data_IF_393136103956
#
_entry.id   IF_393136103956
#
_cell.length_a   1.000
_cell.length_b   1.000
_cell.length_c   1.000
_cell.angle_alpha   90.00
_cell.angle_beta   90.00
_cell.angle_gamma   90.00
#
_symmetry.space_group_name_H-M   'P 1'
#
loop_
_entity.id
_entity.type
_entity.pdbx_description
1 polymer ?
#
# COMPACT_ATOMS: atom_id res chain seq x y z
N UNK A 1 -12.15 -3.49 9.35
CA UNK A 1 -11.01 -2.58 9.16
C UNK A 1 -10.95 -2.19 7.89
N UNK A 2 -11.32 -0.60 7.83
CA UNK A 2 -10.85 -0.11 6.07
C UNK A 2 -9.94 1.02 6.37
N UNK A 3 -8.77 1.04 5.06
CA UNK A 3 -8.02 1.81 4.90
C UNK A 3 -8.14 2.67 3.77
N UNK A 4 -8.31 3.87 3.48
CA UNK A 4 -7.95 4.56 2.55
C UNK A 4 -6.96 5.32 2.86
N UNK A 5 -5.81 5.43 1.77
CA UNK A 5 -4.37 5.80 1.77
C UNK A 5 -3.85 6.30 0.31
N UNK A 6 -2.87 7.30 0.52
CA UNK A 6 -2.57 8.61 -0.64
C UNK A 6 -1.54 8.53 -0.31
N UNK A 7 -0.26 8.35 -1.90
CA UNK A 7 0.63 8.73 -1.89
C UNK A 7 1.00 9.67 -3.29
N UNK A 8 2.34 10.21 -3.78
CA UNK A 8 2.50 10.60 -4.82
C UNK A 8 3.28 9.50 -5.79
N UNK A 9 2.85 9.75 -6.94
CA UNK A 9 3.78 8.95 -7.75
C UNK A 9 4.81 9.60 -9.06
N UNK A 10 6.15 9.61 -8.43
CA UNK A 10 6.63 10.32 -9.76
C UNK A 10 6.33 9.97 -11.04
N UNK A 11 6.13 10.86 -12.20
CA UNK A 11 5.24 11.02 -13.71
C UNK A 11 6.62 9.89 -14.32
N UNK A 12 7.54 10.27 -14.51
CA UNK A 12 8.38 9.36 -15.02
C UNK A 12 8.62 8.03 -14.68
N UNK A 13 8.36 7.66 -13.75
CA UNK A 13 7.73 5.77 -12.99
C UNK A 13 6.68 5.59 -13.50
N UNK A 14 5.79 5.63 -13.89
CA UNK A 14 4.17 5.63 -14.08
C UNK A 14 4.10 4.20 -14.89
N UNK A 15 4.97 4.18 -15.92
CA UNK A 15 4.92 2.73 -16.54
C UNK A 15 5.53 1.86 -16.10
N UNK A 16 6.48 2.07 -15.08
CA UNK A 16 7.09 1.01 -14.30
C UNK A 16 6.74 0.47 -13.58
N UNK A 17 5.86 1.31 -12.53
CA UNK A 17 4.87 1.07 -11.66
C UNK A 17 3.94 0.27 -11.51
N UNK A 18 3.13 0.39 -12.74
CA UNK A 18 2.09 -0.40 -13.59
C UNK A 18 2.66 -2.12 -13.84
N UNK A 19 3.40 -1.73 -14.44
CA UNK A 19 4.20 -3.40 -14.83
C UNK A 19 4.64 -4.29 -13.93
N UNK A 20 5.44 -3.35 -12.42
CA UNK A 20 5.97 -4.29 -11.56
C UNK A 20 4.16 -4.90 -10.93
N UNK A 21 3.40 -4.09 -11.00
CA UNK A 21 1.62 -4.55 -10.14
C UNK A 21 0.92 -5.55 -11.15
N UNK A 22 1.13 -5.32 -12.65
CA UNK A 22 0.45 -6.09 -13.43
C UNK A 22 1.43 -7.67 -13.32
N UNK A 23 2.45 -7.68 -13.01
CA UNK A 23 3.77 -8.77 -12.64
C UNK A 23 3.89 -8.58 -11.55
N UNK A 24 3.13 -8.76 -10.46
CA UNK A 24 3.34 -8.98 -8.99
C UNK A 24 3.41 -10.05 -8.50
N UNK A 25 4.90 -9.88 -7.68
CA UNK A 25 5.36 -11.31 -7.09
C UNK A 25 4.71 -11.73 -6.74
N UNK A 26 4.61 -13.68 -6.91
CA UNK A 26 3.48 -14.32 -5.99
C UNK A 26 3.81 -14.48 -4.39
N UNK A 27 4.88 -14.18 -4.22
CA UNK A 27 5.78 -13.82 -2.89
C UNK A 27 4.68 -12.70 -2.16
N UNK A 28 4.70 -11.78 -2.66
CA UNK A 28 4.28 -10.22 -2.09
C UNK A 28 2.44 -10.10 -2.03
N UNK A 29 2.54 -10.88 -3.35
CA UNK A 29 0.56 -11.44 -3.18
C UNK A 29 0.23 -12.43 -2.01
N UNK A 30 0.82 -13.41 -2.13
CA UNK A 30 0.49 -14.32 -0.38
C UNK A 30 1.03 -13.82 1.15
N UNK A 31 2.12 -12.51 0.69
CA UNK A 31 2.06 -12.49 2.87
C UNK A 31 0.84 -11.17 2.73
N UNK A 32 0.23 -10.75 1.48
CA UNK A 32 -0.58 -9.36 1.78
C UNK A 32 -1.95 -10.81 2.54
N UNK A 33 -2.12 -11.83 1.70
CA UNK A 33 -3.23 -12.53 2.49
C UNK A 33 -2.77 -13.20 3.59
N UNK A 34 -1.68 -13.60 4.04
CA UNK A 34 -1.33 -14.06 4.95
C UNK A 34 -1.35 -13.15 5.78
N UNK A 35 -1.56 -11.92 6.04
CA UNK A 35 -1.56 -10.46 6.75
C UNK A 35 -2.83 -10.20 6.85
N UNK A 36 -3.60 -10.99 6.14
CA UNK A 36 -5.23 -11.10 7.14
C UNK A 36 -5.73 -9.43 5.88
N UNK A 37 -4.94 -9.17 4.79
CA UNK A 37 -5.81 -7.57 3.89
C UNK A 37 -6.32 -8.45 2.90
N UNK A 38 -7.40 -7.51 2.19
CA UNK A 38 -8.20 -8.58 1.53
C UNK A 38 -8.67 -7.39 0.61
N UNK A 39 -9.25 -7.34 -0.64
CA UNK A 39 -9.91 -5.96 -1.54
C UNK A 39 -8.86 -4.87 -1.74
N UNK A 40 -7.43 -5.27 -1.56
CA UNK A 40 -6.69 -4.31 -1.80
C UNK A 40 -6.49 -3.62 -3.09
N UNK A 41 -6.74 -2.61 -3.41
CA UNK A 41 -7.21 -1.75 -4.76
C UNK A 41 -6.25 -1.10 -4.78
N UNK A 42 -5.20 -0.68 -5.98
CA UNK A 42 -4.91 0.77 -5.87
C UNK A 42 -4.85 1.49 -7.01
N UNK A 43 -5.33 3.09 -7.27
CA UNK A 43 -5.85 3.44 -8.20
C UNK A 43 -5.20 5.03 -8.76
N UNK A 44 -4.51 5.13 -9.64
CA UNK A 44 -3.80 5.84 -10.04
C UNK A 44 -4.57 7.36 -10.65
N UNK A 45 -4.50 8.90 -10.09
CA UNK A 45 -5.14 9.51 -11.09
C UNK A 45 -3.90 10.72 -11.08
N UNK A 46 -3.43 11.62 -11.61
CA UNK A 46 -2.60 12.50 -11.90
C UNK A 46 -2.10 12.78 -10.36
N UNK A 47 -0.80 11.62 -11.10
CA UNK A 47 0.09 11.81 -10.11
C UNK A 47 0.22 11.38 -8.42
N UNK A 48 -1.26 10.82 -8.79
CA UNK A 48 -1.20 10.16 -7.17
C UNK A 48 -1.81 8.93 -7.03
N UNK A 49 -1.80 8.35 -6.39
CA UNK A 49 -1.75 6.42 -6.05
C UNK A 49 -2.72 6.96 -4.42
N UNK A 50 -3.82 6.07 -4.88
CA UNK A 50 -5.07 5.98 -4.00
C UNK A 50 -5.32 4.94 -3.71
N UNK A 51 -4.72 4.07 -2.49
CA UNK A 51 -5.38 2.62 -2.15
C UNK A 51 -6.05 2.24 -0.97
N UNK A 52 -6.60 1.34 -1.62
CA UNK A 52 -8.09 0.73 -0.72
C UNK A 52 -7.78 -0.55 0.01
N UNK A 53 -7.69 -1.14 1.34
CA UNK A 53 -7.92 -2.10 1.60
C UNK A 53 -8.53 -2.38 2.92
N UNK A 54 -8.93 -3.40 2.84
CA UNK A 54 -10.04 -4.26 4.16
C UNK A 54 -8.46 -4.94 5.22
N UNK A 55 -8.92 -5.05 6.34
CA UNK A 55 -8.21 -6.05 7.20
C UNK A 55 -8.93 -6.74 8.32
N UNK A 56 -8.82 -8.48 7.95
CA UNK A 56 -9.71 -9.13 8.62
C UNK A 56 -9.38 -9.68 9.58
N UNK A 57 -8.07 -9.43 10.38
CA UNK A 57 -7.17 -10.42 11.05
C UNK A 57 -8.24 -9.35 12.51
N UNK A 58 -7.60 -10.01 13.75
CA UNK A 58 -7.49 -9.57 15.08
C UNK A 58 -6.31 -8.94 15.85
N UNK A 59 -5.22 -9.10 15.18
CA UNK A 59 -3.81 -8.36 15.49
C UNK A 59 -3.19 -7.74 14.09
N UNK A 60 -4.08 -6.36 14.06
CA UNK A 60 -3.39 -5.04 12.49
C UNK A 60 -1.72 -5.11 12.86
N UNK A 61 -1.77 -4.66 13.98
CA UNK A 61 -0.22 -4.42 14.74
C UNK A 61 0.86 -5.30 14.52
N UNK A 62 0.16 -6.59 14.84
CA UNK A 62 1.10 -7.78 15.04
C UNK A 62 1.58 -8.15 13.31
N UNK A 63 0.18 -8.35 12.32
CA UNK A 63 0.27 -8.55 11.21
C UNK A 63 1.08 -7.73 10.24
N UNK A 64 1.28 -6.28 10.47
CA UNK A 64 1.92 -5.40 9.93
C UNK A 64 3.28 -5.20 10.05
N UNK A 65 3.85 -5.82 11.23
CA UNK A 65 5.05 -6.01 11.36
C UNK A 65 5.44 -7.23 10.88
N UNK A 66 4.73 -8.48 11.10
CA UNK A 66 4.76 -9.48 10.33
C UNK A 66 5.41 -9.41 8.88
N UNK A 67 5.12 -8.91 8.26
CA UNK A 67 4.35 -8.06 6.82
C UNK A 67 6.10 -7.43 6.51
N UNK A 68 6.75 -6.28 7.35
CA UNK A 68 7.99 -5.55 7.45
C UNK A 68 8.77 -6.02 8.07
N UNK A 69 8.82 -7.71 8.24
CA UNK A 69 9.98 -8.45 8.49
C UNK A 69 10.31 -9.44 7.53
N UNK A 70 8.95 -9.58 6.36
CA UNK A 70 9.29 -10.53 5.36
C UNK A 70 10.32 -9.86 4.79
N UNK A 71 11.49 -10.96 4.19
CA UNK A 71 12.79 -10.31 3.41
C UNK A 71 12.07 -10.35 2.33
N UNK A 72 10.95 -10.48 1.35
CA UNK A 72 10.66 -10.26 -0.20
C UNK A 72 10.15 -9.24 -0.08
N UNK A 73 8.91 -8.92 1.04
CA UNK A 73 8.08 -7.45 1.26
C UNK A 73 8.94 -6.40 1.28
N UNK A 74 10.64 -6.53 2.11
CA UNK A 74 11.63 -5.27 2.16
C UNK A 74 11.81 -4.85 0.58
N UNK A 75 12.46 -6.20 0.21
CA UNK A 75 12.68 -6.20 -1.38
C UNK A 75 11.77 -5.53 -2.33
N UNK A 76 10.53 -6.05 -2.53
CA UNK A 76 9.89 -5.23 -3.26
C UNK A 76 9.92 -3.87 -2.55
N UNK A 77 9.56 -3.24 -1.26
CA UNK A 77 9.30 -2.01 -0.65
C UNK A 77 10.90 -0.92 -1.29
N UNK A 78 12.05 -1.50 -1.23
CA UNK A 78 13.01 -1.24 -1.88
C UNK A 78 12.77 -0.41 -3.22
N UNK A 79 12.29 -1.24 -4.17
CA UNK A 79 12.01 -1.41 -5.30
C UNK A 79 10.65 0.09 -5.47
N UNK A 80 9.94 0.19 -4.40
CA UNK A 80 8.60 1.01 -5.06
C UNK A 80 8.71 2.24 -4.00
N UNK A 81 9.16 2.42 -2.89
CA UNK A 81 10.13 3.69 -2.41
C UNK A 81 10.60 4.82 -3.47
N UNK A 82 11.46 4.19 -3.66
CA UNK A 82 12.15 5.84 -4.72
C UNK A 82 11.15 6.23 -6.06
N UNK A 83 9.61 5.34 -6.20
CA UNK A 83 9.15 5.90 -7.39
C UNK A 83 7.71 6.45 -6.95
N UNK A 84 8.08 6.93 -5.24
CA UNK A 84 6.75 6.97 -4.03
C UNK A 84 7.83 8.36 -4.14
N UNK A 85 6.03 9.37 -3.92
CA UNK A 85 6.46 10.56 -3.27
C UNK A 85 5.57 11.17 -2.23
N UNK A 86 5.95 11.12 -1.26
CA UNK A 86 5.22 11.28 -0.06
C UNK A 86 4.37 12.23 0.11
N UNK A 87 3.09 12.39 0.20
CA UNK A 87 2.62 13.94 0.07
C UNK A 87 2.68 14.84 1.71
N UNK A 88 2.55 15.97 1.34
CA UNK A 88 2.56 16.93 2.86
C UNK A 88 1.04 16.24 3.83
N UNK A 89 1.01 16.95 5.02
CA UNK A 89 0.20 16.64 5.76
C UNK A 89 -0.09 15.34 6.52
N UNK A 90 0.40 14.28 5.90
CA UNK A 90 0.41 12.90 6.54
C UNK A 90 1.54 12.82 7.60
N UNK A 91 0.95 11.77 8.91
CA UNK A 91 1.28 12.21 10.24
C UNK A 91 3.33 11.47 10.08
N UNK A 92 3.79 12.06 10.98
CA UNK A 92 5.13 11.71 10.55
C UNK A 92 5.79 10.52 10.61
N UNK A 93 4.91 9.18 10.91
CA UNK A 93 5.72 8.24 11.32
C UNK A 93 4.91 7.27 9.68
N UNK A 94 4.26 8.06 9.24
CA UNK A 94 3.41 7.41 7.65
C UNK A 94 4.47 7.87 6.57
N UNK A 95 4.66 6.80 5.51
CA UNK A 95 4.57 6.79 4.44
C UNK A 95 3.70 7.20 3.21
N UNK A 96 2.69 6.26 3.19
CA UNK A 96 1.50 6.37 2.89
C UNK A 96 0.56 7.37 3.54
N UNK A 97 -0.01 8.36 3.59
CA UNK A 97 -0.43 8.75 4.26
C UNK A 97 -2.33 8.37 4.99
N UNK A 98 -2.84 7.78 6.05
CA UNK A 98 -3.99 7.49 6.30
C UNK A 98 -5.04 8.61 5.74
N UNK A 99 -5.90 8.44 5.24
CA UNK A 99 -7.27 9.64 5.04
C UNK A 99 -8.65 8.64 6.58
N UNK A 100 -8.67 10.24 6.54
CA UNK A 100 -10.36 10.05 7.08
C UNK A 100 -11.26 9.47 6.55
N UNK A 101 -12.40 8.64 6.77
CA UNK A 101 -13.42 7.73 6.28
C UNK A 101 -14.31 8.97 6.58
N UNK A 102 -15.01 8.87 6.19
CA UNK A 102 -16.19 10.03 5.91
C UNK A 102 -17.52 9.14 5.92
N UNK A 103 -17.40 8.85 5.56
CA UNK A 103 -19.01 7.65 4.74
C UNK A 103 -18.89 6.41 4.44
N UNK A 104 -19.12 5.53 5.16
CA UNK A 104 -19.22 4.05 4.56
C UNK A 104 -20.99 4.00 4.84
N UNK A 105 -21.27 2.69 4.23
CA UNK A 105 -22.53 2.09 4.23
C UNK A 105 -22.70 0.99 3.47
N UNK A 106 -22.84 -0.05 4.58
CA UNK A 106 -23.13 -1.48 3.62
C UNK A 106 -23.96 -1.85 2.42
#
# INVERSE_FOLDING_TARGET
MRFGQLIGLKEENLEKYKKYHSEIWPEIASMITDCNIRNYSIYHFNGLLFAYMEYVGDDFEGDMVKMAEDPKTVEWWEIMKPMQKPVEGRAKDEWWANMEEVFHQE
#
